data_IF_167756347841
#
_entry.id   IF_167756347841
#
_cell.length_a   1.000
_cell.length_b   1.000
_cell.length_c   1.000
_cell.angle_alpha   90.00
_cell.angle_beta   90.00
_cell.angle_gamma   90.00
#
_symmetry.space_group_name_H-M   'P 1'
#
loop_
_entity.id
_entity.type
_entity.pdbx_description
1 polymer ?
#
# COMPACT_ATOMS: atom_id res chain seq x y z
N UNK A 1 -21.88 25.94 -7.74
CA UNK A 1 -22.31 24.67 -8.69
C UNK A 1 -23.17 23.69 -7.86
N UNK A 2 -23.52 23.28 -8.27
CA UNK A 2 -24.14 21.99 -7.39
C UNK A 2 -23.99 20.60 -8.10
N UNK A 3 -23.71 19.69 -7.28
CA UNK A 3 -22.85 18.42 -7.47
C UNK A 3 -23.70 17.58 -6.65
N UNK A 4 -24.47 16.56 -7.68
CA UNK A 4 -24.65 15.16 -6.78
C UNK A 4 -23.73 13.95 -6.90
N UNK A 5 -23.26 13.52 -5.36
CA UNK A 5 -22.25 12.77 -5.19
C UNK A 5 -22.94 11.57 -4.43
N UNK A 6 -22.50 10.07 -4.52
CA UNK A 6 -22.84 9.23 -4.28
C UNK A 6 -21.90 8.12 -3.81
N UNK A 7 -22.55 6.68 -3.35
CA UNK A 7 -21.25 5.70 -2.82
C UNK A 7 -20.30 6.39 -1.78
N UNK A 8 -19.37 6.11 -2.04
CA UNK A 8 -18.39 6.62 -0.87
C UNK A 8 -18.59 8.48 0.35
N UNK A 9 -18.71 9.21 -0.89
CA UNK A 9 -19.45 10.74 -0.93
C UNK A 9 -20.45 10.75 -0.18
N UNK A 10 -21.01 9.98 -0.25
CA UNK A 10 -22.43 10.02 1.30
C UNK A 10 -21.40 9.71 2.80
N UNK A 11 -20.72 9.28 3.12
CA UNK A 11 -19.66 10.01 3.97
C UNK A 11 -19.20 11.60 4.30
N UNK A 12 -19.74 12.37 5.49
CA UNK A 12 -19.69 13.45 6.22
C UNK A 12 -18.39 13.10 5.77
N UNK A 13 -17.13 12.44 6.79
CA UNK A 13 -16.01 12.75 7.02
C UNK A 13 -14.85 12.37 5.79
N UNK A 14 -15.52 11.77 4.65
CA UNK A 14 -14.54 11.62 3.53
C UNK A 14 -15.19 13.11 2.75
N UNK A 15 -16.13 13.61 2.89
CA UNK A 15 -16.60 15.07 2.26
C UNK A 15 -15.68 16.14 2.78
N UNK A 16 -15.64 15.93 4.02
CA UNK A 16 -14.82 16.89 4.67
C UNK A 16 -13.83 16.66 4.51
N UNK A 17 -12.64 15.71 4.41
CA UNK A 17 -11.41 15.81 4.00
C UNK A 17 -11.65 16.63 2.44
N UNK A 18 -12.26 16.14 1.83
CA UNK A 18 -12.61 16.41 0.24
C UNK A 18 -12.56 17.67 0.01
N UNK A 19 -13.28 18.04 0.52
CA UNK A 19 -13.57 20.31 0.41
C UNK A 19 -12.62 20.47 1.36
N UNK A 20 -11.98 19.93 2.17
CA UNK A 20 -11.19 20.79 3.30
C UNK A 20 -11.89 21.80 4.14
N UNK A 21 -13.42 21.15 4.31
CA UNK A 21 -14.03 22.08 5.43
C UNK A 21 -15.57 21.38 5.40
N UNK A 22 -16.80 21.36 6.23
CA UNK A 22 -17.66 21.19 6.48
C UNK A 22 -18.51 22.38 5.38
N UNK A 23 -19.96 21.24 5.18
CA UNK A 23 -20.91 21.70 4.30
C UNK A 23 -22.15 22.09 5.85
N UNK A 24 -22.49 23.31 5.29
CA UNK A 24 -24.06 23.23 6.22
C UNK A 24 -25.08 22.71 5.98
N UNK A 25 -26.09 21.73 6.92
CA UNK A 25 -26.98 20.89 6.52
C UNK A 25 -27.67 21.63 5.73
N UNK A 26 -28.25 22.71 5.61
CA UNK A 26 -29.15 23.48 4.15
C UNK A 26 -28.28 23.22 2.98
N UNK A 27 -26.94 23.22 2.53
CA UNK A 27 -26.19 23.01 1.65
C UNK A 27 -26.23 21.68 1.39
N UNK A 28 -26.81 20.44 1.75
CA UNK A 28 -27.28 19.11 1.17
C UNK A 28 -28.69 18.48 1.65
N UNK A 29 -28.49 18.25 0.25
CA UNK A 29 -30.39 17.33 0.53
C UNK A 29 -30.22 15.84 -0.46
N UNK A 30 -31.05 15.08 0.19
CA UNK A 30 -31.23 13.72 -0.43
C UNK A 30 -31.47 14.13 -2.02
N UNK A 31 -31.17 13.40 -2.78
CA UNK A 31 -31.93 13.28 -4.21
C UNK A 31 -31.41 11.72 -4.78
N UNK A 32 -32.04 11.65 -5.96
CA UNK A 32 -31.23 10.56 -6.94
C UNK A 32 -30.93 10.69 -8.37
N UNK A 33 -30.27 9.62 -8.92
CA UNK A 33 -30.29 9.95 -10.81
C UNK A 33 -31.25 8.35 -11.04
N UNK A 34 -32.03 8.61 -11.83
CA UNK A 34 -32.99 7.49 -12.48
C UNK A 34 -32.14 7.28 -13.81
N UNK A 35 -32.36 5.75 -13.89
CA UNK A 35 -31.92 4.84 -15.12
C UNK A 35 -30.29 4.49 -14.31
N UNK A 36 -30.35 4.59 -13.53
CA UNK A 36 -28.38 4.04 -13.09
C UNK A 36 -28.26 3.39 -11.45
N UNK A 37 -27.84 1.80 -11.86
CA UNK A 37 -27.38 1.37 -10.60
C UNK A 37 -25.50 1.94 -10.12
N UNK A 38 -25.66 1.35 -8.79
CA UNK A 38 -24.05 1.43 -8.60
C UNK A 38 -24.18 0.30 -8.04
N UNK A 39 -22.35 -0.32 -8.24
CA UNK A 39 -21.85 -1.91 -8.30
C UNK A 39 -20.45 -1.27 -7.46
N UNK A 40 -20.16 -2.11 -7.19
CA UNK A 40 -18.44 -2.26 -6.27
C UNK A 40 -17.73 -2.31 -8.03
N UNK A 41 -16.32 -1.59 -7.72
CA UNK A 41 -15.72 -1.21 -8.75
C UNK A 41 -14.77 -2.92 -8.81
N UNK A 42 -14.02 -2.86 -9.77
CA UNK A 42 -13.12 -3.99 -10.00
C UNK A 42 -11.46 -4.15 -9.19
N UNK A 43 -11.55 -2.82 -9.34
CA UNK A 43 -10.21 -1.95 -8.65
C UNK A 43 -9.88 -1.66 -7.80
N UNK A 44 -11.12 -1.56 -6.69
CA UNK A 44 -10.88 -1.47 -4.93
C UNK A 44 -11.96 -0.96 -4.45
N UNK A 45 -12.38 -0.29 -3.35
CA UNK A 45 -13.40 -0.37 -2.39
C UNK A 45 -14.40 0.81 -2.98
N UNK A 46 -14.23 1.45 -4.38
CA UNK A 46 -15.19 2.27 -4.59
C UNK A 46 -15.99 2.32 -5.45
N UNK A 47 -17.26 3.24 -5.75
CA UNK A 47 -18.60 2.79 -5.99
C UNK A 47 -18.47 2.91 -7.86
N UNK A 48 -19.38 2.60 -8.29
CA UNK A 48 -18.95 2.62 -9.77
C UNK A 48 -20.52 2.96 -10.30
N UNK A 49 -21.10 3.69 -10.93
CA UNK A 49 -22.94 3.97 -11.61
C UNK A 49 -22.63 4.06 -13.15
N UNK A 50 -24.00 2.40 -13.07
CA UNK A 50 -23.98 2.20 -14.47
C UNK A 50 -25.11 2.19 -15.11
N UNK A 51 -25.41 2.92 -16.40
CA UNK A 51 -26.98 3.02 -16.49
C UNK A 51 -27.43 1.43 -16.63
N UNK A 52 -28.38 1.76 -16.22
CA UNK A 52 -29.58 0.33 -16.30
C UNK A 52 -30.90 1.19 -15.99
N UNK A 53 -31.61 0.44 -17.13
CA UNK A 53 -33.30 1.23 -17.21
C UNK A 53 -34.34 0.64 -15.82
N UNK A 54 -35.37 1.83 -15.60
CA UNK A 54 -36.11 0.95 -14.53
C UNK A 54 -35.42 1.43 -13.28
N UNK A 55 -34.22 1.40 -13.02
CA UNK A 55 -33.65 1.75 -12.16
C UNK A 55 -32.87 3.18 -11.30
N UNK A 56 -32.69 2.87 -10.23
CA UNK A 56 -32.32 4.74 -9.30
C UNK A 56 -30.91 4.37 -8.30
N UNK A 57 -30.27 5.36 -8.82
CA UNK A 57 -29.05 5.71 -7.54
C UNK A 57 -29.22 6.97 -6.74
N UNK A 58 -29.24 6.33 -5.72
CA UNK A 58 -29.56 7.47 -4.07
C UNK A 58 -27.79 8.13 -4.03
N UNK A 59 -28.25 9.46 -3.53
CA UNK A 59 -27.09 10.23 -3.25
C UNK A 59 -27.48 11.60 -2.93
N UNK A 60 -26.32 12.71 -2.76
CA UNK A 60 -26.99 13.72 -2.30
C UNK A 60 -26.50 14.58 -3.17
N UNK A 61 -27.23 16.18 -3.68
CA UNK A 61 -26.67 16.75 -3.89
C UNK A 61 -26.07 17.79 -3.01
N UNK A 62 -24.78 18.45 -3.55
CA UNK A 62 -24.12 19.30 -1.89
C UNK A 62 -24.28 20.16 -3.49
N UNK A 63 -24.85 21.64 -2.60
CA UNK A 63 -25.41 22.75 -3.03
C UNK A 63 -24.37 24.30 -3.10
N UNK A 64 -24.03 24.95 -3.87
CA UNK A 64 -23.47 25.99 -3.53
C UNK A 64 -22.30 26.05 -3.43
N UNK A 65 -21.58 24.93 -4.14
CA UNK A 65 -19.96 24.67 -3.83
C UNK A 65 -19.29 25.78 -4.97
N UNK A 66 -18.31 26.23 -3.87
CA UNK A 66 -17.23 27.41 -4.84
C UNK A 66 -16.55 26.68 -5.70
N UNK A 67 -16.01 27.67 -6.34
CA UNK A 67 -14.72 27.41 -8.08
C UNK A 67 -13.88 26.22 -6.62
N UNK A 68 -13.15 26.08 -5.69
CA UNK A 68 -12.39 25.89 -4.87
C UNK A 68 -12.92 24.23 -4.70
N UNK A 69 -14.30 24.31 -4.29
CA UNK A 69 -14.67 23.37 -3.71
C UNK A 69 -14.75 22.33 -5.02
N UNK A 70 -14.99 22.70 -6.23
CA UNK A 70 -15.38 21.90 -7.37
C UNK A 70 -14.17 21.32 -7.97
N UNK A 71 -12.72 22.00 -7.60
CA UNK A 71 -11.19 21.76 -7.86
C UNK A 71 -11.17 20.91 -7.16
N UNK A 72 -11.05 20.64 -5.57
CA UNK A 72 -11.18 19.74 -5.17
C UNK A 72 -11.62 18.45 -5.54
N UNK A 73 -12.56 18.24 -5.50
CA UNK A 73 -13.55 17.35 -5.64
C UNK A 73 -13.48 16.40 -7.11
N UNK A 74 -12.98 17.57 -7.91
CA UNK A 74 -12.18 17.14 -9.50
C UNK A 74 -10.88 16.39 -9.33
N UNK A 75 -10.22 17.23 -8.06
CA UNK A 75 -9.25 16.66 -7.96
C UNK A 75 -8.73 14.95 -7.66
N UNK A 76 -10.04 14.54 -6.41
CA UNK A 76 -10.42 13.36 -5.90
C UNK A 76 -11.29 12.35 -6.84
N UNK A 77 -11.83 12.90 -7.75
CA UNK A 77 -12.80 12.25 -8.71
C UNK A 77 -12.07 11.59 -9.92
N UNK A 78 -11.89 12.71 -10.97
CA UNK A 78 -11.31 12.90 -12.14
C UNK A 78 -9.97 11.87 -12.15
N UNK A 79 -9.38 11.73 -11.34
CA UNK A 79 -7.96 11.01 -11.37
C UNK A 79 -8.50 9.17 -11.65
N UNK A 80 -9.18 8.76 -11.64
CA UNK A 80 -10.05 7.92 -11.52
C UNK A 80 -11.09 7.21 -12.97
N UNK A 81 -11.14 7.89 -13.89
CA UNK A 81 -11.80 8.15 -15.56
C UNK A 81 -13.06 8.09 -15.12
N UNK A 82 -13.35 8.98 -13.95
CA UNK A 82 -14.80 9.94 -14.12
C UNK A 82 -14.69 11.38 -14.68
N UNK A 83 -15.83 11.33 -15.07
CA UNK A 83 -16.00 13.06 -15.70
C UNK A 83 -17.28 13.23 -15.02
N UNK A 84 -17.14 14.82 -14.99
CA UNK A 84 -18.08 15.54 -14.45
C UNK A 84 -18.95 15.56 -15.94
N UNK A 85 -19.85 15.88 -15.57
CA UNK A 85 -21.50 15.63 -16.81
C UNK A 85 -22.04 16.84 -15.71
N UNK A 86 -23.13 17.56 -16.71
CA UNK A 86 -24.48 18.07 -16.53
C UNK A 86 -25.34 16.69 -16.30
N UNK A 87 -26.42 16.96 -15.54
CA UNK A 87 -27.46 15.80 -15.59
C UNK A 87 -28.82 16.00 -14.80
N UNK A 88 -29.77 15.74 -14.42
CA UNK A 88 -31.51 16.06 -13.88
C UNK A 88 -31.69 14.60 -12.67
N UNK A 89 -31.71 15.56 -11.67
CA UNK A 89 -31.60 14.76 -10.20
C UNK A 89 -33.21 14.87 -9.58
N UNK A 90 -33.26 13.83 -8.88
CA UNK A 90 -35.00 13.82 -8.26
C UNK A 90 -34.73 14.16 -6.64
N UNK A 91 -35.22 15.05 -6.10
CA UNK A 91 -34.87 15.41 -4.73
C UNK A 91 -36.39 15.90 -4.13
N UNK A 92 -36.73 16.06 -3.20
CA UNK A 92 -37.84 15.64 -2.62
C UNK A 92 -38.96 16.78 -2.70
N UNK A 93 -37.96 17.94 -2.93
CA UNK A 93 -38.51 19.41 -3.68
C UNK A 93 -38.90 19.20 -5.26
N UNK A 94 -38.43 17.85 -5.74
CA UNK A 94 -38.73 17.98 -6.79
C UNK A 94 -37.22 17.96 -8.31
N UNK A 95 -37.51 17.89 -9.36
CA UNK A 95 -36.26 17.81 -10.04
C UNK A 95 -35.49 18.53 -10.39
N UNK A 96 -34.61 18.96 -10.01
CA UNK A 96 -33.08 19.73 -10.04
C UNK A 96 -32.18 19.33 -10.89
N UNK A 97 -31.15 20.69 -11.40
CA UNK A 97 -29.97 20.33 -12.20
C UNK A 97 -29.23 20.26 -11.88
N UNK A 98 -28.11 19.10 -11.69
CA UNK A 98 -26.94 19.12 -11.01
C UNK A 98 -25.75 18.98 -12.29
N UNK A 99 -24.80 18.50 -11.74
CA UNK A 99 -23.63 17.93 -12.41
C UNK A 99 -23.31 16.49 -11.51
N UNK A 100 -22.77 15.57 -12.32
CA UNK A 100 -22.20 14.14 -11.09
C UNK A 100 -21.20 13.83 -11.74
N UNK A 101 -20.40 13.00 -11.24
CA UNK A 101 -19.20 12.10 -11.71
C UNK A 101 -19.76 11.03 -12.29
N UNK A 102 -19.36 10.68 -13.46
CA UNK A 102 -19.89 9.49 -14.62
C UNK A 102 -18.90 8.92 -15.10
N UNK A 103 -18.48 7.38 -14.40
CA UNK A 103 -17.34 6.84 -14.84
C UNK A 103 -17.13 6.79 -16.40
N UNK A 104 -16.01 6.90 -17.46
CA UNK A 104 -16.05 6.62 -18.68
C UNK A 104 -16.30 5.38 -19.19
N UNK A 105 -16.35 3.92 -18.74
CA UNK A 105 -16.04 2.86 -18.74
C UNK A 105 -17.14 1.82 -18.00
N UNK A 106 -17.95 1.55 -18.42
CA UNK A 106 -18.92 0.36 -17.69
C UNK A 106 -18.17 -0.65 -17.21
N UNK A 107 -17.63 -0.92 -17.84
CA UNK A 107 -16.75 -2.14 -17.33
C UNK A 107 -15.55 -2.11 -16.32
N UNK A 108 -15.66 -0.50 -15.89
CA UNK A 108 -14.99 -0.93 -14.22
C UNK A 108 -15.48 -1.59 -13.11
N UNK A 109 -16.84 -1.60 -13.39
CA UNK A 109 -17.88 -2.22 -12.35
C UNK A 109 -17.55 -3.42 -12.26
N UNK A 110 -17.92 -4.00 -11.12
CA UNK A 110 -18.42 -5.60 -10.94
C UNK A 110 -19.69 -6.27 -10.89
N UNK A 111 -20.17 -7.21 -11.20
CA UNK A 111 -21.52 -7.37 -10.75
C UNK A 111 -22.34 -7.73 -9.43
N UNK A 112 -21.44 -7.04 -8.42
CA UNK A 112 -21.69 -7.14 -7.29
C UNK A 112 -22.71 -5.71 -6.52
N UNK A 113 -23.54 -5.50 -6.64
CA UNK A 113 -24.21 -4.42 -6.08
C UNK A 113 -23.32 -3.48 -4.81
N UNK A 114 -23.28 -2.31 -5.02
CA UNK A 114 -22.42 -1.56 -3.74
C UNK A 114 -23.56 -1.49 -2.48
N UNK A 115 -23.17 -1.33 -0.97
CA UNK A 115 -23.37 -1.02 -0.26
C UNK A 115 -22.86 0.05 0.70
N UNK A 116 -23.03 0.76 0.64
CA UNK A 116 -22.58 1.87 1.36
C UNK A 116 -22.19 1.12 3.08
N UNK A 117 -23.15 0.72 3.57
CA UNK A 117 -22.75 -0.10 4.94
C UNK A 117 -21.98 -0.80 5.26
N UNK A 118 -20.99 -2.10 3.90
CA UNK A 118 -20.12 -2.72 4.02
C UNK A 118 -19.42 -1.92 4.07
N UNK A 119 -19.15 -0.67 2.84
CA UNK A 119 -17.62 0.13 2.74
C UNK A 119 -17.63 0.42 4.10
N UNK A 120 -18.67 1.43 4.45
CA UNK A 120 -18.16 1.93 6.22
C UNK A 120 -17.66 1.20 7.33
N UNK A 121 -18.23 -0.33 7.52
CA UNK A 121 -17.24 -0.61 8.12
C UNK A 121 -16.00 -1.16 7.97
N UNK A 122 -15.74 -1.90 6.59
CA UNK A 122 -14.74 -2.37 5.86
C UNK A 122 -13.87 -1.56 5.46
N UNK A 123 -13.98 -0.47 5.29
CA UNK A 123 -13.47 -0.02 4.04
C UNK A 123 -12.94 1.93 4.22
N UNK A 124 -13.69 2.58 4.94
CA UNK A 124 -13.95 3.98 5.57
C UNK A 124 -12.71 4.64 6.27
N UNK A 125 -12.14 3.86 7.08
CA UNK A 125 -11.16 3.90 7.61
C UNK A 125 -9.79 4.26 6.97
N UNK A 126 -9.35 3.58 5.99
CA UNK A 126 -8.45 3.20 5.06
C UNK A 126 -8.60 4.55 4.08
N UNK A 127 -9.91 4.39 3.55
CA UNK A 127 -10.12 5.88 2.63
C UNK A 127 -10.35 7.23 3.31
N UNK A 128 -10.37 7.28 4.26
CA UNK A 128 -9.93 8.41 4.90
C UNK A 128 -8.53 9.09 4.96
N UNK A 129 -7.88 7.62 5.48
CA UNK A 129 -6.37 8.06 5.96
C UNK A 129 -5.74 8.50 3.96
N UNK A 130 -6.23 7.86 3.40
CA UNK A 130 -5.39 7.71 1.68
C UNK A 130 -6.29 9.24 1.21
N UNK A 131 -7.41 9.47 1.43
CA UNK A 131 -7.83 10.74 0.92
C UNK A 131 -6.93 12.23 1.59
N UNK A 132 -7.07 11.72 3.00
CA UNK A 132 -6.06 12.86 3.57
C UNK A 132 -4.66 13.27 3.23
N UNK A 133 -4.49 12.18 2.37
CA UNK A 133 -2.97 12.03 2.45
C UNK A 133 -3.15 12.58 0.86
N UNK A 134 -3.53 11.97 -0.26
CA UNK A 134 -3.83 12.50 -1.97
C UNK A 134 -3.91 14.00 -1.83
N UNK A 135 -4.95 14.18 -1.07
CA UNK A 135 -5.29 15.82 -1.10
C UNK A 135 -4.06 16.95 -0.22
N UNK A 136 -3.31 15.93 0.70
CA UNK A 136 -2.36 17.20 1.20
C UNK A 136 -1.05 17.36 -0.59
N UNK A 137 -1.37 16.82 -1.42
CA UNK A 137 -0.84 17.03 -2.67
C UNK A 137 -1.52 17.72 -3.57
N UNK A 138 -2.96 18.09 -3.19
CA UNK A 138 -3.60 19.19 -3.90
C UNK A 138 -2.90 20.69 -4.10
N UNK A 139 -3.46 21.01 -5.38
CA UNK A 139 -2.31 22.36 -5.64
C UNK A 139 -1.33 22.43 -5.56
N UNK A 140 -0.18 21.06 -5.28
CA UNK A 140 1.17 21.24 -5.45
C UNK A 140 1.74 20.64 -6.98
N UNK A 141 3.35 20.63 -6.94
CA UNK A 141 3.92 20.38 -7.83
C UNK A 141 3.90 18.61 -8.02
N UNK A 142 3.08 18.62 -6.44
CA UNK A 142 3.10 16.32 -6.86
C UNK A 142 1.94 15.73 -6.73
N UNK A 143 1.13 17.15 -7.42
CA UNK A 143 -0.43 16.73 -7.77
C UNK A 143 -0.84 15.40 -9.19
N UNK A 144 -0.27 15.81 -9.84
CA UNK A 144 -0.40 14.40 -11.25
C UNK A 144 0.46 13.27 -10.23
N UNK A 145 1.67 13.20 -9.74
CA UNK A 145 2.02 12.42 -9.44
C UNK A 145 1.36 11.67 -8.21
N UNK A 146 0.68 12.29 -7.33
CA UNK A 146 -0.30 11.52 -6.38
C UNK A 146 -1.20 10.49 -6.80
N UNK A 147 -1.71 11.02 -8.04
CA UNK A 147 -3.13 10.48 -9.12
C UNK A 147 -2.24 8.87 -9.60
N UNK A 148 -1.42 9.14 -10.13
CA UNK A 148 -0.22 7.86 -10.47
C UNK A 148 0.25 7.15 -9.52
N UNK A 149 -0.09 7.75 -8.25
CA UNK A 149 0.68 6.82 -6.80
C UNK A 149 -0.57 6.59 -6.28
N UNK A 150 -1.54 6.90 -6.49
CA UNK A 150 -2.58 6.17 -5.44
C UNK A 150 -3.30 5.29 -4.87
N UNK A 151 -2.57 4.60 -5.74
CA UNK A 151 -2.58 2.86 -5.46
C UNK A 151 -1.36 2.61 -4.19
N UNK A 152 -0.83 3.47 -4.18
CA UNK A 152 0.77 3.12 -3.43
C UNK A 152 0.15 4.08 -2.20
N UNK A 153 -0.69 5.14 -1.92
CA UNK A 153 -1.24 5.76 -0.69
C UNK A 153 -2.02 4.98 -0.41
N UNK A 154 -2.80 4.61 -1.14
CA UNK A 154 -3.89 3.46 -0.56
C UNK A 154 -3.46 2.53 0.31
N UNK A 155 -2.53 1.94 -0.45
CA UNK A 155 -1.49 0.77 0.80
C UNK A 155 -0.86 0.99 1.47
N UNK A 156 -0.37 2.40 1.67
CA UNK A 156 0.14 3.09 3.67
C UNK A 156 -1.10 3.02 4.05
N UNK A 157 -1.94 3.77 3.63
CA UNK A 157 -2.97 3.91 4.46
C UNK A 157 -3.74 2.56 4.93
N UNK A 158 -4.02 1.52 4.33
CA UNK A 158 -4.27 -0.10 4.73
C UNK A 158 -3.31 -0.18 5.73
N UNK A 159 -2.10 -0.07 5.82
CA UNK A 159 -0.77 -0.58 6.11
C UNK A 159 -1.00 -0.05 7.78
N UNK A 160 -1.58 1.32 7.60
CA UNK A 160 -1.54 2.08 9.03
C UNK A 160 -3.03 2.16 9.82
N UNK A 161 -3.54 2.19 8.77
CA UNK A 161 -5.10 1.45 9.66
C UNK A 161 -5.00 0.21 10.33
N UNK A 162 -4.75 -0.70 9.37
CA UNK A 162 -4.46 -2.49 9.93
C UNK A 162 -3.16 -1.92 11.39
N UNK A 163 -2.28 -1.66 11.54
CA UNK A 163 -1.45 -1.27 13.16
C UNK A 163 -1.83 -0.45 13.49
N UNK A 164 -2.31 0.71 13.49
CA UNK A 164 -3.48 1.51 14.44
C UNK A 164 -4.34 0.94 15.30
N UNK A 165 -5.15 -0.44 14.49
CA UNK A 165 -6.13 -1.13 15.35
C UNK A 165 -5.45 -2.55 16.24
N UNK A 166 -4.20 -2.83 15.26
CA UNK A 166 -3.80 -4.46 16.28
C UNK A 166 -2.63 -3.57 16.86
N UNK A 167 -2.78 -3.92 18.47
CA UNK A 167 -1.07 -3.92 19.14
C UNK A 167 -0.10 -4.84 18.42
N UNK A 168 0.66 -4.93 18.03
CA UNK A 168 1.57 -5.37 17.38
C UNK A 168 2.60 -6.50 18.41
N UNK A 169 3.33 -7.76 17.98
CA UNK A 169 3.52 -8.79 18.69
C UNK A 169 4.59 -8.52 19.32
N UNK A 170 4.44 -7.06 20.03
CA UNK A 170 5.50 -6.93 21.59
C UNK A 170 6.07 -7.70 22.42
N UNK A 171 7.54 -8.22 22.72
CA UNK A 171 7.97 -8.99 23.32
C UNK A 171 7.35 -8.72 24.72
N UNK A 172 6.88 -10.08 25.45
CA UNK A 172 6.67 -10.12 26.95
C UNK A 172 7.33 -9.56 27.59
N UNK A 173 6.95 -8.61 28.31
CA UNK A 173 8.12 -7.70 29.23
C UNK A 173 9.03 -7.31 28.41
N UNK A 174 9.12 -6.97 27.43
CA UNK A 174 10.01 -6.31 26.28
C UNK A 174 9.80 -4.23 26.79
N UNK A 175 10.21 -3.81 26.01
CA UNK A 175 9.93 -2.01 25.48
C UNK A 175 8.80 -1.74 26.27
N UNK A 176 9.01 -0.80 26.55
CA UNK A 176 7.10 0.07 26.91
C UNK A 176 6.34 0.20 26.08
N UNK A 177 4.71 -0.51 25.91
CA UNK A 177 3.91 -0.52 25.23
C UNK A 177 2.95 0.76 25.58
N UNK A 178 3.36 1.67 25.68
CA UNK A 178 2.08 2.73 25.78
C UNK A 178 3.00 4.02 25.56
N UNK A 179 3.15 4.67 24.65
CA UNK A 179 4.02 5.91 24.74
C UNK A 179 3.04 6.66 24.47
N UNK A 180 2.72 7.71 25.13
CA UNK A 180 1.78 9.26 25.15
C UNK A 180 2.83 9.59 23.74
N UNK A 181 2.24 9.62 22.36
CA UNK A 181 3.12 10.53 21.12
C UNK A 181 2.05 11.50 20.74
N UNK A 182 2.67 12.58 20.91
CA UNK A 182 1.90 13.88 20.37
C UNK A 182 2.56 14.17 19.16
N UNK A 183 1.37 13.96 18.10
CA UNK A 183 2.07 14.40 16.80
C UNK A 183 1.32 15.79 16.40
N UNK A 184 2.23 16.83 16.45
CA UNK A 184 2.02 18.39 16.30
C UNK A 184 1.94 18.48 14.81
N UNK A 185 2.81 18.34 13.72
CA UNK A 185 2.86 18.22 12.26
C UNK A 185 3.01 17.50 11.75
N UNK A 186 2.78 17.34 10.11
CA UNK A 186 3.25 16.31 9.31
C UNK A 186 3.27 17.48 7.83
N UNK A 187 4.84 17.06 7.68
CA UNK A 187 5.10 17.38 6.23
C UNK A 187 5.18 16.59 5.00
N UNK A 188 4.63 16.83 3.77
CA UNK A 188 5.42 15.92 3.32
C UNK A 188 6.51 16.57 2.16
N UNK A 189 7.53 16.26 2.46
CA UNK A 189 8.78 16.94 1.79
C UNK A 189 8.81 16.02 0.31
N UNK A 190 8.42 15.11 -0.03
CA UNK A 190 8.70 14.27 -1.39
C UNK A 190 7.26 13.45 -1.69
N UNK A 191 7.50 12.95 -3.19
CA UNK A 191 6.36 12.20 -3.20
C UNK A 191 6.53 11.67 -4.53
N UNK A 192 6.89 9.93 -5.10
CA UNK A 192 7.49 9.42 -5.81
C UNK A 192 6.92 8.24 -5.71
N UNK A 193 7.81 7.24 -6.09
CA UNK A 193 8.22 5.88 -5.95
C UNK A 193 7.89 5.80 -4.03
N UNK A 194 8.05 6.39 -3.86
CA UNK A 194 8.20 6.89 -1.72
C UNK A 194 7.83 7.99 -1.57
N UNK A 195 7.06 8.15 0.10
CA UNK A 195 6.90 9.42 0.07
C UNK A 195 8.11 9.78 1.19
N UNK A 196 8.44 10.85 1.63
CA UNK A 196 9.28 11.60 2.42
C UNK A 196 8.26 12.37 3.25
N UNK A 197 8.48 12.25 4.81
CA UNK A 197 7.52 12.81 5.83
C UNK A 197 8.34 13.52 6.73
N UNK A 198 8.11 14.89 6.93
CA UNK A 198 8.72 15.62 7.65
C UNK A 198 7.66 15.34 9.30
N UNK A 199 8.00 14.83 10.37
CA UNK A 199 7.25 14.83 11.56
C UNK A 199 7.58 15.53 12.68
N UNK A 200 7.18 16.49 13.16
CA UNK A 200 7.04 17.04 14.34
C UNK A 200 6.36 16.88 15.62
N UNK A 201 6.89 16.18 16.68
CA UNK A 201 6.48 15.56 17.63
C UNK A 201 7.39 15.53 18.86
N UNK A 202 5.91 14.82 20.20
CA UNK A 202 6.50 14.89 21.41
C UNK A 202 6.37 13.35 21.72
N UNK A 203 6.67 13.02 22.40
CA UNK A 203 7.12 11.73 23.39
C UNK A 203 7.22 11.82 24.49
N UNK A 204 6.61 10.31 25.70
CA UNK A 204 7.15 9.83 26.56
C UNK A 204 8.39 9.57 26.79
N UNK A 205 9.24 10.09 27.77
CA UNK A 205 10.93 9.61 27.94
C UNK A 205 10.51 8.74 29.23
N UNK A 206 11.87 8.12 29.47
CA UNK A 206 12.04 6.96 30.16
C UNK A 206 12.09 7.44 31.99
N UNK A 207 12.13 8.70 32.04
CA UNK A 207 11.95 9.68 33.37
C UNK A 207 10.26 10.01 33.88
N UNK A 208 9.47 9.61 32.62
CA UNK A 208 8.01 9.92 33.04
C UNK A 208 7.55 11.22 32.26
N UNK A 209 8.74 11.88 31.86
CA UNK A 209 8.39 13.61 31.21
C UNK A 209 8.08 13.27 29.63
N UNK A 210 7.63 14.48 29.48
CA UNK A 210 6.91 14.41 27.79
C UNK A 210 8.66 15.28 27.35
N UNK A 211 8.81 15.21 26.04
CA UNK A 211 10.09 15.56 25.36
C UNK A 211 9.53 16.55 25.05
N UNK A 212 10.83 17.52 24.80
CA UNK A 212 10.97 18.45 23.92
C UNK A 212 10.22 18.17 22.24
N UNK A 213 9.95 18.99 21.61
CA UNK A 213 9.34 18.89 20.21
C UNK A 213 10.59 18.69 19.51
N UNK A 214 10.40 17.42 19.14
CA UNK A 214 11.32 16.89 18.10
C UNK A 214 10.71 16.73 17.00
N UNK A 215 11.86 17.03 15.62
CA UNK A 215 11.85 16.74 14.16
C UNK A 215 12.31 15.53 13.70
N UNK A 216 11.54 14.95 13.35
CA UNK A 216 12.10 13.12 12.43
C UNK A 216 11.63 13.34 10.54
N UNK A 217 12.49 13.00 10.29
CA UNK A 217 12.60 12.38 8.33
C UNK A 217 12.30 11.13 8.59
N UNK A 218 11.29 10.64 7.55
CA UNK A 218 11.21 9.06 7.61
C UNK A 218 10.57 8.91 6.09
N UNK A 219 11.30 8.04 5.35
CA UNK A 219 10.99 7.46 4.40
C UNK A 219 9.80 6.13 4.43
N UNK A 220 8.47 7.06 3.81
CA UNK A 220 7.54 5.78 3.89
C UNK A 220 7.59 4.68 2.76
N UNK A 221 8.33 3.79 3.14
CA UNK A 221 8.55 2.60 2.32
C UNK A 221 7.38 1.69 2.34
N UNK A 222 7.74 0.77 1.45
CA UNK A 222 6.73 -0.37 1.80
C UNK A 222 6.86 -1.95 2.36
N UNK A 223 5.75 -2.68 2.42
CA UNK A 223 5.87 -3.62 2.83
C UNK A 223 6.48 -4.65 1.67
N UNK A 224 7.36 -5.73 1.99
CA UNK A 224 7.79 -6.87 0.97
C UNK A 224 7.75 -8.30 1.77
N UNK A 225 7.64 -9.01 0.68
CA UNK A 225 7.98 -10.58 0.81
C UNK A 225 9.14 -10.84 0.68
N UNK A 226 10.38 -11.24 1.54
CA UNK A 226 10.99 -12.26 1.17
C UNK A 226 11.27 -13.30 1.34
N UNK A 227 12.11 -14.25 0.06
CA UNK A 227 12.15 -15.54 0.12
C UNK A 227 13.16 -16.01 -0.16
N UNK A 228 13.74 -17.03 0.78
CA UNK A 228 15.15 -17.92 0.43
C UNK A 228 14.38 -19.43 -0.25
N UNK A 229 14.22 -19.22 -1.50
CA UNK A 229 14.46 -20.63 -2.20
C UNK A 229 15.39 -21.65 -1.59
N UNK A 230 14.89 -22.66 -0.97
CA UNK A 230 15.91 -23.96 -0.63
C UNK A 230 15.72 -25.08 -1.19
N UNK A 231 16.17 -26.01 -1.47
CA UNK A 231 16.22 -27.35 -1.65
C UNK A 231 17.13 -28.13 -0.89
N UNK A 232 15.98 -29.14 -0.08
CA UNK A 232 17.04 -29.78 0.96
C UNK A 232 17.10 -31.37 0.66
N UNK A 233 17.23 -31.52 -0.98
CA UNK A 233 17.72 -32.64 -1.02
C UNK A 233 19.30 -32.58 -1.67
N UNK A 234 19.23 -31.44 -1.94
CA UNK A 234 20.64 -31.11 -2.94
C UNK A 234 21.45 -30.41 -1.74
N UNK A 235 21.00 -29.69 -0.36
CA UNK A 235 21.67 -29.04 0.37
C UNK A 235 21.68 -27.23 -0.06
N UNK A 236 20.96 -26.78 -0.96
CA UNK A 236 21.00 -25.89 -1.52
C UNK A 236 20.17 -25.08 -1.72
N UNK A 237 20.96 -23.27 -1.84
CA UNK A 237 19.80 -22.05 -2.26
C UNK A 237 20.09 -21.80 -3.12
N UNK A 238 18.92 -20.59 -3.82
CA UNK A 238 19.09 -20.00 -4.86
C UNK A 238 18.91 -18.44 -4.39
N UNK A 239 19.92 -17.57 -4.67
CA UNK A 239 19.95 -16.21 -4.20
C UNK A 239 19.70 -15.54 -5.96
N UNK A 240 19.74 -14.52 -5.95
CA UNK A 240 19.23 -13.56 -7.34
C UNK A 240 20.40 -12.45 -6.46
N UNK A 241 20.90 -11.97 -7.66
CA UNK A 241 22.21 -10.56 -8.48
C UNK A 241 21.15 -9.57 -8.43
N UNK A 242 21.37 -8.32 -8.34
CA UNK A 242 20.44 -7.11 -8.90
C UNK A 242 21.57 -5.69 -8.62
N UNK A 243 21.77 -4.91 -9.52
CA UNK A 243 21.97 -3.60 -9.08
C UNK A 243 21.26 -3.09 -7.75
N UNK A 244 21.88 -2.38 -6.64
CA UNK A 244 20.93 -1.48 -5.70
C UNK A 244 22.05 -0.34 -5.68
N UNK A 245 20.81 0.63 -5.65
CA UNK A 245 21.13 1.96 -5.84
C UNK A 245 21.83 2.33 -4.28
N UNK A 246 21.58 2.06 -2.86
CA UNK A 246 22.03 2.26 -1.69
C UNK A 246 23.41 2.35 -1.97
N UNK A 247 24.11 0.91 -1.89
CA UNK A 247 25.39 0.19 -2.03
C UNK A 247 26.41 1.99 -2.95
N UNK A 248 25.65 2.13 -4.19
CA UNK A 248 26.11 3.05 -5.25
C UNK A 248 26.36 4.53 -4.65
N UNK A 249 25.14 4.91 -4.34
CA UNK A 249 25.00 6.25 -3.39
C UNK A 249 25.92 6.42 -2.46
N UNK A 250 26.08 5.22 -1.57
CA UNK A 250 27.02 5.55 -0.11
C UNK A 250 28.06 5.33 -0.80
N UNK A 251 28.43 5.30 -2.31
CA UNK A 251 30.30 5.31 -2.87
C UNK A 251 30.65 4.08 -3.02
N UNK A 252 29.83 2.67 -2.51
CA UNK A 252 30.85 1.82 -2.77
C UNK A 252 30.79 1.32 -4.22
N UNK A 253 31.79 0.76 -4.52
CA UNK A 253 32.28 0.38 -5.84
C UNK A 253 32.13 -0.89 -6.83
N UNK A 254 31.34 -1.55 -6.09
CA UNK A 254 30.33 -3.16 -5.98
C UNK A 254 28.27 -3.24 -5.63
N UNK A 255 28.33 -2.23 -6.32
CA UNK A 255 26.23 -2.08 -6.06
C UNK A 255 25.67 -3.32 -6.51
N UNK A 256 26.50 -4.59 -7.12
CA UNK A 256 25.57 -5.06 -7.51
C UNK A 256 25.66 -6.64 -6.40
N UNK A 257 24.65 -6.82 -5.94
CA UNK A 257 24.67 -7.67 -4.43
C UNK A 257 23.82 -8.87 -4.55
N UNK A 258 24.24 -9.99 -3.44
CA UNK A 258 23.40 -11.34 -3.75
C UNK A 258 21.80 -10.38 -2.49
N UNK A 259 20.88 -11.35 -2.54
CA UNK A 259 19.58 -10.79 -2.17
C UNK A 259 18.51 -12.60 -2.63
N UNK A 260 18.28 -12.50 -1.15
CA UNK A 260 16.38 -13.58 -1.31
C UNK A 260 15.65 -12.72 -2.62
N UNK A 261 15.45 -13.66 -3.37
CA UNK A 261 13.71 -13.26 -3.89
C UNK A 261 13.27 -12.16 -2.61
N UNK A 262 12.77 -11.39 -3.75
CA UNK A 262 11.91 -10.51 -2.58
C UNK A 262 11.04 -9.25 -3.73
N UNK A 263 9.63 -9.07 -3.47
CA UNK A 263 8.94 -8.04 -3.65
C UNK A 263 8.09 -7.66 -3.21
N UNK A 264 7.45 -6.20 -3.21
CA UNK A 264 6.46 -5.59 -2.97
C UNK A 264 5.28 -6.34 -2.66
N UNK A 265 4.15 -6.53 -1.90
CA UNK A 265 3.24 -6.38 -1.70
C UNK A 265 2.02 -5.53 -2.43
N UNK A 266 1.54 -6.12 -2.90
CA UNK A 266 0.39 -5.29 -3.73
C UNK A 266 -0.58 -4.96 -2.70
N UNK A 267 -1.91 -3.96 -3.95
CA UNK A 267 -3.49 -3.92 -2.60
C UNK A 267 -3.78 -5.29 -3.12
N UNK A 268 -4.67 -6.00 -1.74
CA UNK A 268 -4.80 -6.59 -1.76
C UNK A 268 -4.76 -8.11 -2.21
N UNK A 269 -3.30 -8.25 -1.77
CA UNK A 269 -2.53 -9.32 -1.80
C UNK A 269 -2.15 -9.30 -0.09
N UNK A 270 -1.82 -10.51 -0.08
CA UNK A 270 -1.61 -11.06 1.20
C UNK A 270 0.00 -11.54 1.24
N UNK A 271 0.99 -11.27 2.37
CA UNK A 271 2.21 -11.26 2.43
C UNK A 271 2.49 -12.88 1.76
N UNK A 272 2.52 -14.13 1.90
CA UNK A 272 2.21 -15.34 1.24
C UNK A 272 2.03 -15.21 -0.14
N UNK A 273 0.88 -14.55 -0.87
CA UNK A 273 0.92 -14.83 -2.33
C UNK A 273 1.74 -13.82 -2.78
N UNK A 274 1.97 -12.65 -2.50
CA UNK A 274 3.41 -11.90 -2.93
C UNK A 274 4.31 -13.11 -3.12
N UNK A 275 4.91 -13.59 -2.08
CA UNK A 275 6.02 -14.28 -2.19
C UNK A 275 6.21 -15.36 -3.07
N UNK A 276 4.90 -16.30 -3.54
CA UNK A 276 4.74 -17.10 -4.18
C UNK A 276 4.98 -16.74 -5.88
N UNK A 277 4.39 -15.00 -5.87
CA UNK A 277 4.39 -14.50 -7.40
C UNK A 277 5.99 -13.74 -7.54
N UNK A 278 6.91 -13.33 -6.54
CA UNK A 278 7.89 -12.81 -6.76
C UNK A 278 9.12 -14.22 -6.92
N UNK A 279 8.99 -15.46 -6.40
CA UNK A 279 9.73 -16.93 -6.84
C UNK A 279 9.33 -17.12 -8.25
N UNK A 280 8.51 -16.99 -8.62
CA UNK A 280 8.08 -16.69 -10.13
C UNK A 280 8.43 -16.40 -10.80
N UNK A 281 8.07 -14.98 -10.49
CA UNK A 281 8.74 -13.51 -11.25
C UNK A 281 10.05 -13.52 -11.45
N UNK A 282 10.46 -13.77 -10.83
CA UNK A 282 12.23 -13.44 -10.46
C UNK A 282 13.31 -14.55 -10.56
N UNK A 283 12.71 -16.15 -10.42
CA UNK A 283 13.34 -17.29 -10.20
C UNK A 283 12.62 -18.38 -11.16
N UNK A 284 11.66 -18.00 -11.82
CA UNK A 284 10.90 -19.26 -12.67
C UNK A 284 10.71 -20.46 -11.69
N UNK A 285 10.43 -20.45 -10.58
CA UNK A 285 10.32 -21.46 -9.27
C UNK A 285 8.90 -21.76 -9.41
N UNK A 286 8.12 -22.65 -8.60
CA UNK A 286 7.23 -23.07 -8.03
C UNK A 286 7.56 -23.76 -7.10
N UNK A 287 6.73 -22.95 -6.27
CA UNK A 287 7.18 -22.98 -4.49
C UNK A 287 6.11 -24.33 -4.05
N UNK A 288 6.82 -25.66 -3.67
CA UNK A 288 6.22 -26.64 -3.23
C UNK A 288 5.22 -26.08 -1.90
N UNK A 289 6.44 -25.65 -0.67
CA UNK A 289 5.79 -25.03 0.41
C UNK A 289 6.48 -23.45 0.90
N UNK A 290 5.76 -22.72 1.66
CA UNK A 290 6.09 -21.95 2.16
C UNK A 290 6.55 -21.87 3.74
N UNK A 291 7.35 -21.88 4.22
CA UNK A 291 7.43 -21.65 6.23
C UNK A 291 8.07 -20.25 6.10
N UNK A 292 7.26 -19.37 7.03
CA UNK A 292 7.01 -18.61 8.09
C UNK A 292 8.63 -18.41 8.91
N UNK A 293 9.39 -17.35 8.68
CA UNK A 293 10.14 -17.16 9.23
C UNK A 293 10.39 -15.98 10.46
N UNK A 294 9.25 -15.22 10.36
CA UNK A 294 9.35 -14.40 11.07
C UNK A 294 9.36 -12.70 9.88
N UNK A 295 9.02 -11.40 10.73
CA UNK A 295 8.63 -10.20 9.98
C UNK A 295 9.41 -9.54 10.85
N UNK A 296 9.84 -8.60 10.24
CA UNK A 296 9.95 -6.99 11.26
C UNK A 296 10.83 -5.72 10.26
N UNK A 297 10.73 -4.83 10.99
CA UNK A 297 11.45 -3.80 10.03
C UNK A 297 13.26 -3.76 9.72
N UNK A 298 13.22 -3.73 8.59
CA UNK A 298 15.03 -3.88 8.45
C UNK A 298 15.70 -2.17 8.88
N UNK A 299 15.14 -1.09 8.92
CA UNK A 299 15.64 -0.24 9.53
C UNK A 299 14.55 0.93 9.82
N UNK A 300 14.20 0.73 11.28
CA UNK A 300 13.20 1.29 11.79
C UNK A 300 13.12 2.41 12.27
N UNK A 301 14.71 2.95 11.77
CA UNK A 301 14.86 4.78 12.34
C UNK A 301 14.81 5.31 11.43
N UNK A 302 14.97 4.97 9.93
CA UNK A 302 14.62 6.08 8.62
C UNK A 302 13.53 5.73 7.89
N UNK A 303 13.04 4.06 7.84
CA UNK A 303 11.76 4.04 7.29
C UNK A 303 11.12 2.73 7.63
N UNK A 304 9.35 3.27 6.95
CA UNK A 304 8.56 2.58 7.69
C UNK A 304 8.22 1.13 7.08
N UNK A 305 9.35 0.71 6.06
CA UNK A 305 9.24 -0.49 4.95
C UNK A 305 9.56 -1.96 6.30
N UNK A 306 8.55 -2.83 5.89
CA UNK A 306 8.51 -3.80 7.17
C UNK A 306 8.57 -5.65 6.10
N UNK A 307 9.71 -6.06 6.36
CA UNK A 307 9.72 -7.38 5.96
C UNK A 307 9.10 -8.87 6.83
N UNK A 308 8.06 -9.59 5.35
CA UNK A 308 8.05 -10.48 5.91
C UNK A 308 9.01 -12.30 5.36
N UNK A 309 9.25 -12.47 6.35
CA UNK A 309 10.39 -13.47 5.64
C UNK A 309 10.02 -14.91 5.61
N UNK A 310 10.41 -15.87 4.20
CA UNK A 310 9.64 -16.85 4.24
C UNK A 310 10.93 -17.73 3.31
N UNK A 311 10.92 -19.29 3.94
CA UNK A 311 11.88 -20.81 3.13
C UNK A 311 10.93 -20.90 2.20
N UNK A 312 11.11 -20.80 1.11
CA UNK A 312 10.17 -21.90 0.44
C UNK A 312 11.32 -22.75 -0.49
N UNK A 313 11.10 -24.06 0.49
CA UNK A 313 10.94 -25.27 -0.25
C UNK A 313 10.59 -25.68 -1.83
N UNK A 314 11.82 -26.11 -2.28
CA UNK A 314 11.49 -25.86 -4.14
C UNK A 314 12.73 -26.89 -4.51
N UNK A 315 12.23 -27.86 -5.55
CA UNK A 315 13.73 -28.77 -6.11
C UNK A 315 14.51 -27.87 -7.33
N UNK A 316 15.66 -28.34 -7.24
CA UNK A 316 16.09 -27.17 -8.00
C UNK A 316 17.30 -28.46 -8.53
N UNK A 317 16.63 -29.64 -8.78
CA UNK A 317 17.24 -30.55 -9.48
C UNK A 317 17.92 -30.55 -11.50
N UNK A 318 16.86 -29.97 -11.80
CA UNK A 318 16.60 -29.21 -13.33
C UNK A 318 16.85 -27.89 -13.47
N UNK A 319 17.50 -27.39 -12.10
CA UNK A 319 17.21 -25.70 -12.51
C UNK A 319 18.60 -25.02 -13.18
N UNK A 320 18.33 -24.02 -14.22
CA UNK A 320 19.26 -23.80 -14.55
C UNK A 320 19.28 -22.27 -14.52
N UNK A 321 20.26 -21.72 -13.63
CA UNK A 321 20.37 -20.03 -13.68
C UNK A 321 20.13 -19.29 -14.65
N UNK A 322 19.72 -18.53 -14.73
CA UNK A 322 18.78 -17.54 -16.35
C UNK A 322 18.87 -15.93 -15.39
N UNK A 323 18.34 -15.11 -16.34
CA UNK A 323 18.32 -13.68 -16.36
C UNK A 323 16.68 -13.49 -16.61
N UNK A 324 16.05 -12.94 -15.32
CA UNK A 324 14.92 -12.72 -14.97
C UNK A 324 14.38 -11.31 -15.11
N UNK A 325 13.44 -10.94 -13.97
CA UNK A 325 13.01 -9.64 -13.45
C UNK A 325 11.92 -9.04 -14.36
N UNK A 326 11.40 -7.86 -14.35
CA UNK A 326 10.49 -7.40 -15.30
C UNK A 326 11.47 -6.30 -16.18
N UNK A 327 11.66 -6.75 -17.38
CA UNK A 327 12.63 -5.43 -18.04
C UNK A 327 11.11 -4.41 -18.36
N UNK A 328 10.34 -4.16 -18.39
CA UNK A 328 9.49 -3.09 -18.53
C UNK A 328 8.93 -1.82 -16.71
N UNK A 329 9.89 -2.81 -15.90
CA UNK A 329 9.88 -2.21 -14.24
C UNK A 329 11.32 -1.87 -14.06
N UNK A 330 12.59 -1.77 -15.27
CA UNK A 330 13.99 -1.74 -15.10
C UNK A 330 14.99 -2.81 -14.05
N UNK A 331 14.18 -3.94 -14.35
CA UNK A 331 14.78 -4.99 -12.99
C UNK A 331 16.00 -5.75 -14.23
N UNK A 332 17.01 -6.23 -13.97
CA UNK A 332 17.76 -7.21 -14.63
C UNK A 332 18.49 -7.31 -13.52
N UNK A 333 17.53 -9.26 -13.31
CA UNK A 333 17.65 -10.22 -12.30
C UNK A 333 18.46 -11.28 -12.58
N UNK A 334 19.99 -11.64 -12.06
CA UNK A 334 20.50 -12.73 -12.48
C UNK A 334 20.16 -13.83 -11.27
N UNK A 335 20.10 -15.43 -11.47
CA UNK A 335 19.77 -16.43 -10.38
C UNK A 335 21.08 -17.08 -10.10
N UNK A 336 20.98 -17.96 -8.92
CA UNK A 336 22.48 -18.30 -8.65
C UNK A 336 21.89 -19.25 -7.94
N UNK A 337 22.54 -20.65 -8.07
CA UNK A 337 22.28 -22.07 -7.02
C UNK A 337 23.63 -22.16 -6.79
N UNK A 338 23.76 -22.14 -5.17
CA UNK A 338 24.87 -22.47 -4.17
C UNK A 338 24.80 -23.29 -3.28
N UNK A 339 25.52 -24.00 -3.08
CA UNK A 339 25.54 -24.76 -1.61
C UNK A 339 25.44 -24.25 -1.02
N UNK A 340 24.41 -24.62 0.50
CA UNK A 340 24.32 -23.79 1.53
C UNK A 340 25.54 -23.52 2.63
N UNK A 341 26.05 -24.48 2.49
CA UNK A 341 27.22 -24.22 3.38
C UNK A 341 28.41 -22.83 2.93
N UNK A 342 28.28 -22.94 1.40
CA UNK A 342 29.11 -21.79 0.92
C UNK A 342 28.45 -20.78 1.57
N UNK A 343 27.41 -20.65 1.07
CA UNK A 343 26.17 -19.03 1.56
C UNK A 343 26.84 -18.62 3.11
N UNK A 344 26.27 -19.84 4.20
CA UNK A 344 26.89 -19.94 5.58
C UNK A 344 28.37 -19.16 5.64
N UNK A 345 29.18 -20.11 5.33
CA UNK A 345 30.57 -19.33 5.42
C UNK A 345 30.69 -17.93 4.72
N UNK A 346 30.00 -17.32 3.80
CA UNK A 346 29.55 -16.09 3.51
C UNK A 346 29.17 -15.23 4.84
N UNK A 347 28.55 -16.06 5.25
CA UNK A 347 27.76 -15.18 6.20
C UNK A 347 28.67 -15.18 7.58
N UNK A 348 29.23 -16.10 8.27
CA UNK A 348 29.95 -16.28 8.90
C UNK A 348 31.37 -15.32 9.38
N UNK A 349 31.62 -15.09 7.60
CA UNK A 349 32.75 -14.46 7.43
C UNK A 349 32.41 -12.84 7.02
N UNK A 350 31.46 -12.72 7.47
CA UNK A 350 30.89 -10.93 6.77
C UNK A 350 31.51 -10.89 5.96
N UNK A 351 30.79 -11.48 4.74
CA UNK A 351 30.91 -11.40 2.92
C UNK A 351 29.61 -11.05 2.50
N UNK A 352 28.36 -11.57 3.17
CA UNK A 352 27.25 -10.88 2.67
C UNK A 352 26.63 -9.74 3.26
N UNK A 353 26.27 -8.89 2.19
CA UNK A 353 26.28 -6.96 2.46
C UNK A 353 25.06 -7.16 2.57
N UNK A 354 23.88 -8.25 2.42
CA UNK A 354 22.55 -7.64 2.45
C UNK A 354 22.41 -8.09 4.01
N UNK A 355 21.50 -7.58 4.56
CA UNK A 355 21.26 -8.33 6.08
C UNK A 355 20.10 -8.67 6.24
N UNK A 356 19.29 -8.74 5.57
CA UNK A 356 17.93 -9.58 5.53
C UNK A 356 18.94 -10.75 4.90
N UNK A 357 19.40 -11.22 4.13
CA UNK A 357 19.80 -12.07 3.35
C UNK A 357 20.81 -13.31 4.65
N UNK A 358 21.41 -12.59 5.20
CA UNK A 358 22.50 -13.04 6.54
C UNK A 358 21.29 -13.79 7.94
N UNK A 359 20.49 -12.60 7.47
CA UNK A 359 19.17 -12.91 8.72
C UNK A 359 18.96 -14.33 8.44
N UNK A 360 18.29 -14.35 7.23
CA UNK A 360 17.53 -15.50 6.87
C UNK A 360 18.59 -16.48 6.26
N UNK A 361 19.76 -17.06 6.02
CA UNK A 361 20.51 -18.02 6.00
C UNK A 361 21.04 -18.63 7.74
N UNK A 362 21.46 -17.62 8.74
CA UNK A 362 21.31 -18.11 9.74
C UNK A 362 20.08 -18.36 10.58
N UNK A 363 18.60 -18.07 10.59
CA UNK A 363 17.94 -19.01 10.46
C UNK A 363 17.91 -20.22 9.85
N UNK A 364 18.03 -20.20 9.19
CA UNK A 364 18.08 -22.06 8.09
C UNK A 364 19.03 -22.46 8.65
N UNK A 365 20.10 -22.29 8.87
CA UNK A 365 21.23 -22.86 10.06
C UNK A 365 20.43 -23.40 10.84
N UNK A 366 19.73 -23.03 12.08
CA UNK A 366 19.31 -23.26 13.33
C UNK A 366 18.16 -24.05 12.89
N UNK A 367 17.48 -24.26 12.04
CA UNK A 367 16.04 -24.55 11.82
C UNK A 367 15.97 -25.46 10.36
N UNK A 368 16.85 -25.63 9.84
CA UNK A 368 17.38 -26.95 8.61
C UNK A 368 16.23 -27.87 8.85
N UNK A 369 16.69 -28.87 10.23
CA UNK A 369 16.64 -30.25 10.11
C UNK A 369 15.11 -30.25 10.57
N UNK A 370 14.62 -28.98 10.88
CA UNK A 370 12.68 -29.13 11.13
C UNK A 370 12.33 -29.00 9.97
N UNK A 371 12.45 -28.45 8.67
CA UNK A 371 11.97 -28.43 7.31
C UNK A 371 11.54 -29.24 6.96
N UNK A 372 10.84 -29.87 5.76
CA UNK A 372 10.47 -30.55 5.06
C UNK A 372 11.38 -31.36 4.37
N UNK A 373 11.31 -32.80 4.11
CA UNK A 373 12.56 -32.98 3.15
C UNK A 373 11.91 -33.24 1.46
N UNK A 374 10.40 -32.47 1.63
CA UNK A 374 10.28 -32.70 0.00
C UNK A 374 8.82 -31.87 0.27
#
# INVERSE_FOLDING_TARGET
>A
MDIFVFGTLKSETLRTIVLGRELAPRDICTASIKGFCVYWAKEGPFPVMVPKEGSEAHGLVLKNLSDVDVERLNYYELGFDYVLSPTSVETNVGSAEASAYFCNNSDMATKKSWSYDDWLSDHSEVQYIAAKEFLDFFDTKYGDTAQAMYNKIFKRAEVYANEAANLSKVIENGPENSINIQVENIQREYLGFFALNQISLKYSQFDGDISELKNRVILMGSEASLILPYDPVLDKVLLVEQFRIGPFCRGDRAPWVFEPVAGIIEVGETPEEAAKREVFEEAGLKVTQLVKMGSGYPNPGEATSYFYNYIAIVDLSEYSPGIYGAKNEGEDIRTHVIDFNTVLNWSVSNKLRVLPLNTMVLWLALNKLKLPSK
#
